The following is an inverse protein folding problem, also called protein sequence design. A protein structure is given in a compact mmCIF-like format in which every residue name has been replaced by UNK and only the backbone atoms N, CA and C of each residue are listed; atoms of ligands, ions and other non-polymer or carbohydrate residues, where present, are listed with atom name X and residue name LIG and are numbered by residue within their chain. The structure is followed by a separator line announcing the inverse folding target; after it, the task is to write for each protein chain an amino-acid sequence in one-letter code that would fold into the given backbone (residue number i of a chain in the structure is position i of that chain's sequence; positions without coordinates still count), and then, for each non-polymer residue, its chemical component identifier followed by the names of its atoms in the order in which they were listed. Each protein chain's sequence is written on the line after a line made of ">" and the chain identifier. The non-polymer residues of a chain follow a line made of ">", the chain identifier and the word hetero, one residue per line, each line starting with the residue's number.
data_IF_971810294650
#
_entry.id   IF_971810294650
#
_cell.length_a   1.000
_cell.length_b   1.000
_cell.length_c   1.000
_cell.angle_alpha   90.00
_cell.angle_beta   90.00
_cell.angle_gamma   90.00
#
_symmetry.space_group_name_H-M   'P 1'
#
loop_
_entity.id
_entity.type
_entity.pdbx_description
1 polymer ?
#
# COMPACT_ATOMS: atom_id res chain seq x y z
N UNK A 1 -5.04 -41.46 9.11
CA UNK A 1 -4.37 -40.83 7.72
C UNK A 1 -5.20 -40.42 6.61
N UNK A 2 -4.97 -39.32 6.30
CA UNK A 2 -6.12 -39.11 5.27
C UNK A 2 -5.42 -39.43 3.81
N UNK A 3 -6.24 -40.00 3.05
CA UNK A 3 -5.37 -40.31 1.64
C UNK A 3 -5.98 -38.95 0.94
N UNK A 4 -5.13 -38.23 0.61
CA UNK A 4 -5.10 -37.16 -0.15
C UNK A 4 -5.60 -37.86 -1.46
N UNK A 5 -6.41 -37.07 -1.90
CA UNK A 5 -6.88 -37.27 -3.85
C UNK A 5 -5.81 -36.77 -4.31
N UNK A 6 -5.07 -37.84 -4.94
CA UNK A 6 -3.99 -37.96 -5.64
C UNK A 6 -4.52 -36.82 -6.91
N UNK A 7 -4.22 -35.69 -7.54
CA UNK A 7 -4.51 -35.50 -9.07
C UNK A 7 -3.12 -36.23 -9.70
N UNK A 8 -3.63 -37.30 -10.40
CA UNK A 8 -2.96 -38.16 -11.47
C UNK A 8 -2.90 -36.95 -12.58
N UNK A 9 -1.70 -36.19 -12.71
CA UNK A 9 -1.05 -35.42 -13.05
C UNK A 9 -0.24 -36.33 -14.64
N UNK A 10 0.13 -37.26 -14.57
CA UNK A 10 0.57 -38.47 -15.20
C UNK A 10 -0.24 -38.52 -16.51
N UNK A 11 -1.30 -38.19 -16.28
CA UNK A 11 -2.36 -38.07 -18.25
C UNK A 11 -2.51 -37.05 -18.48
N UNK A 12 -1.84 -35.97 -17.85
CA UNK A 12 -1.84 -34.32 -18.75
C UNK A 12 -0.65 -34.28 -19.71
N UNK A 13 -0.89 -34.87 -20.68
CA UNK A 13 0.20 -34.72 -22.03
C UNK A 13 0.39 -32.68 -22.41
N UNK A 14 1.96 -32.66 -22.22
CA UNK A 14 2.16 -31.09 -21.81
C UNK A 14 2.25 -30.73 -22.72
N UNK A 15 1.21 -31.03 -23.47
CA UNK A 15 0.91 -30.92 -25.45
C UNK A 15 -0.56 -29.64 -25.61
N UNK A 16 -1.57 -30.03 -24.57
CA UNK A 16 -2.77 -29.52 -24.58
C UNK A 16 -3.65 -28.99 -23.76
N UNK A 17 -2.86 -28.36 -22.74
CA UNK A 17 -3.23 -27.43 -22.15
C UNK A 17 -3.81 -26.26 -22.59
N UNK A 18 -4.61 -25.97 -23.41
CA UNK A 18 -5.41 -24.88 -24.33
C UNK A 18 -5.56 -23.59 -23.04
N UNK A 19 -4.44 -22.63 -22.96
CA UNK A 19 -4.91 -21.97 -21.96
C UNK A 19 -5.66 -20.84 -22.58
N UNK A 20 -5.73 -20.55 -23.84
CA UNK A 20 -6.49 -19.68 -24.82
C UNK A 20 -7.92 -19.85 -24.08
N UNK A 21 -8.61 -20.82 -24.59
CA UNK A 21 -9.83 -21.23 -24.09
C UNK A 21 -10.41 -20.99 -22.23
N UNK A 22 -9.30 -20.88 -21.52
CA UNK A 22 -9.85 -19.97 -20.42
C UNK A 22 -9.90 -18.63 -20.18
N UNK A 23 -9.60 -18.41 -21.12
CA UNK A 23 -9.80 -16.92 -21.48
C UNK A 23 -11.04 -16.30 -22.53
N UNK A 24 -12.08 -16.74 -21.91
CA UNK A 24 -13.60 -16.26 -22.92
C UNK A 24 -13.42 -14.67 -22.70
N UNK A 25 -14.23 -14.01 -23.47
CA UNK A 25 -14.27 -12.66 -23.81
C UNK A 25 -14.63 -12.29 -22.15
N UNK A 26 -13.99 -11.09 -21.81
CA UNK A 26 -14.42 -10.38 -20.74
C UNK A 26 -15.93 -9.94 -21.26
N UNK A 27 -17.08 -10.26 -20.24
CA UNK A 27 -18.28 -9.68 -20.74
C UNK A 27 -18.07 -8.39 -19.11
N UNK A 28 -18.62 -7.46 -20.20
CA UNK A 28 -18.79 -6.17 -19.68
C UNK A 28 -19.30 -6.72 -18.51
N UNK A 29 -18.57 -5.99 -17.33
CA UNK A 29 -19.22 -5.95 -15.74
C UNK A 29 -20.22 -5.31 -15.94
N UNK A 30 -21.74 -5.63 -15.09
CA UNK A 30 -23.04 -5.19 -15.81
C UNK A 30 -22.45 -3.74 -14.98
N UNK A 31 -23.43 -2.57 -15.39
CA UNK A 31 -23.41 -1.44 -14.84
C UNK A 31 -24.04 -1.39 -13.51
N UNK A 32 -23.45 -1.56 -12.27
CA UNK A 32 -24.29 -1.89 -11.13
C UNK A 32 -24.54 0.22 -10.66
N UNK A 33 -25.16 -0.06 -10.18
CA UNK A 33 -25.51 1.87 -9.65
C UNK A 33 -25.36 1.20 -8.21
N UNK A 34 -24.14 1.59 -7.75
CA UNK A 34 -23.15 1.61 -6.48
C UNK A 34 -24.42 2.41 -5.75
N UNK A 35 -25.06 3.08 -5.44
CA UNK A 35 -26.29 3.62 -4.66
C UNK A 35 -27.13 2.74 -4.05
N UNK A 36 -27.65 1.95 -4.42
CA UNK A 36 -29.07 1.21 -4.64
C UNK A 36 -28.20 -0.12 -4.21
N UNK A 37 -27.23 -1.01 -4.43
CA UNK A 37 -26.56 -1.97 -3.48
C UNK A 37 -25.91 -0.90 -1.93
N UNK A 38 -25.66 0.00 -2.05
CA UNK A 38 -25.20 0.28 -0.55
C UNK A 38 -26.47 0.40 0.35
N UNK A 39 -27.59 0.45 -0.42
CA UNK A 39 -28.96 0.68 0.27
C UNK A 39 -29.40 -0.47 0.73
N UNK A 40 -29.15 -1.48 -0.05
CA UNK A 40 -29.58 -2.72 0.38
C UNK A 40 -28.48 -3.38 1.10
N UNK A 41 -27.47 -2.99 1.28
CA UNK A 41 -26.60 -3.88 2.21
C UNK A 41 -26.43 -3.11 3.90
N UNK A 42 -26.75 -2.03 3.81
CA UNK A 42 -27.44 -1.57 4.79
C UNK A 42 -28.62 -1.86 5.47
N UNK A 43 -29.52 -1.85 4.86
CA UNK A 43 -30.47 -2.96 5.00
C UNK A 43 -30.20 -4.14 5.61
N UNK A 44 -29.77 -4.77 4.81
CA UNK A 44 -29.09 -6.17 5.62
C UNK A 44 -28.27 -6.11 6.78
N UNK A 45 -27.94 -5.29 7.18
CA UNK A 45 -27.25 -4.94 8.56
C UNK A 45 -25.68 -5.34 8.23
N UNK A 46 -25.13 -5.11 6.83
CA UNK A 46 -24.19 -4.57 6.35
C UNK A 46 -23.72 -3.01 6.52
N UNK A 47 -23.35 -2.33 7.32
CA UNK A 47 -22.90 -1.21 7.43
C UNK A 47 -21.17 -1.37 6.95
N UNK A 48 -20.96 -0.68 6.09
CA UNK A 48 -20.05 -0.31 5.47
C UNK A 48 -18.60 0.20 6.02
N UNK A 49 -17.91 -0.32 6.88
CA UNK A 49 -16.70 0.42 7.02
C UNK A 49 -16.37 1.26 6.36
N UNK A 50 -16.44 2.77 6.47
CA UNK A 50 -15.88 3.45 5.59
C UNK A 50 -14.48 3.04 5.18
N UNK A 51 -14.00 3.01 3.75
CA UNK A 51 -13.03 2.42 2.63
C UNK A 51 -11.57 3.81 3.73
N UNK A 52 -11.03 3.24 4.44
CA UNK A 52 -9.64 3.96 5.23
C UNK A 52 -9.71 5.36 4.31
N UNK A 53 -9.09 6.30 4.34
CA UNK A 53 -8.63 7.62 3.03
C UNK A 53 -8.44 6.98 2.43
N UNK A 54 -8.22 7.39 1.02
CA UNK A 54 -7.79 6.51 -0.28
C UNK A 54 -6.20 6.64 -0.28
N UNK A 55 -5.48 5.55 0.41
CA UNK A 55 -4.25 6.33 0.60
C UNK A 55 -3.24 6.77 -1.06
N UNK A 56 -2.98 7.88 -1.14
CA UNK A 56 -1.94 8.33 -2.67
C UNK A 56 -1.95 7.36 -3.20
N UNK A 57 -1.67 6.83 -4.40
CA UNK A 57 -1.26 5.59 -5.20
C UNK A 57 0.42 6.58 -5.33
N UNK A 58 0.86 5.55 -4.54
CA UNK A 58 2.91 6.32 -5.14
C UNK A 58 3.20 5.81 -6.02
N UNK A 59 3.84 6.92 -7.05
CA UNK A 59 5.00 6.79 -8.17
C UNK A 59 6.13 5.82 -7.82
N UNK A 60 6.53 5.72 -8.62
CA UNK A 60 7.94 5.15 -8.02
C UNK A 60 8.56 6.27 -7.50
N UNK A 61 9.58 5.67 -6.67
CA UNK A 61 10.54 6.60 -5.53
C UNK A 61 11.58 6.06 -5.42
N UNK A 62 12.65 6.83 -4.89
CA UNK A 62 14.17 6.99 -5.14
C UNK A 62 14.38 5.86 -3.06
N UNK A 63 13.00 6.04 -2.74
CA UNK A 63 13.02 5.89 -1.20
C UNK A 63 12.44 3.69 -1.11
N UNK A 64 13.85 2.99 -0.89
CA UNK A 64 14.24 1.61 -1.21
C UNK A 64 14.16 0.85 -0.46
N UNK A 65 14.80 1.56 1.15
CA UNK A 65 14.73 1.02 2.09
C UNK A 65 13.83 1.30 3.23
N UNK A 66 13.12 0.00 3.96
CA UNK A 66 11.88 0.29 4.88
C UNK A 66 12.40 0.32 6.13
N UNK A 67 12.27 1.27 7.24
CA UNK A 67 12.68 1.46 8.52
C UNK A 67 10.76 1.07 9.20
N UNK A 68 10.61 0.41 10.19
CA UNK A 68 9.35 0.67 10.42
C UNK A 68 9.77 0.99 12.41
N UNK A 69 8.97 2.24 12.91
CA UNK A 69 9.36 2.46 14.18
C UNK A 69 8.22 2.48 14.85
N UNK A 70 8.40 2.51 15.77
CA UNK A 70 7.24 2.16 17.20
C UNK A 70 7.26 3.62 17.49
N UNK A 71 5.85 4.25 17.73
CA UNK A 71 5.17 5.47 17.57
C UNK A 71 4.40 5.66 18.89
N UNK A 72 4.16 6.42 19.71
CA UNK A 72 3.26 6.78 20.32
C UNK A 72 1.67 6.51 19.71
N UNK A 73 0.77 6.46 20.61
CA UNK A 73 -0.95 7.00 20.46
C UNK A 73 -0.78 8.26 19.70
N UNK A 74 -1.57 8.47 18.68
CA UNK A 74 -1.62 9.26 17.72
C UNK A 74 -0.57 10.05 17.42
N UNK A 75 0.46 9.91 17.19
CA UNK A 75 1.36 10.72 16.46
C UNK A 75 1.53 10.60 14.96
N UNK A 76 1.16 8.57 14.76
CA UNK A 76 1.11 8.79 13.02
C UNK A 76 0.07 9.38 12.71
N UNK A 77 -0.72 9.87 13.21
CA UNK A 77 -2.26 10.65 12.40
C UNK A 77 -1.38 12.40 12.65
N UNK A 78 -0.73 12.90 13.99
CA UNK A 78 0.01 13.90 13.64
C UNK A 78 0.99 13.90 12.73
N UNK A 79 1.93 13.04 12.28
CA UNK A 79 2.88 13.21 11.41
C UNK A 79 2.26 12.73 10.04
N UNK A 80 1.46 12.57 9.44
CA UNK A 80 0.55 12.16 8.45
C UNK A 80 0.22 13.85 8.22
N UNK A 81 -0.41 14.49 9.06
CA UNK A 81 -1.52 15.56 9.25
C UNK A 81 -0.06 16.95 8.94
N UNK A 82 0.99 16.95 9.33
CA UNK A 82 1.68 17.82 9.12
C UNK A 82 2.03 17.47 7.81
N UNK A 83 2.55 16.54 7.57
CA UNK A 83 3.06 15.87 5.95
C UNK A 83 2.19 16.50 4.86
N UNK A 84 0.90 16.20 5.22
CA UNK A 84 -0.18 17.08 3.93
C UNK A 84 -0.26 18.15 4.05
N UNK A 85 -0.12 19.18 5.29
CA UNK A 85 -0.32 20.25 5.21
C UNK A 85 1.09 21.13 4.65
N UNK A 86 2.17 20.29 4.30
CA UNK A 86 3.56 20.61 3.70
C UNK A 86 3.18 20.23 2.20
N UNK A 87 2.32 19.15 2.01
CA UNK A 87 2.55 19.06 0.86
C UNK A 87 3.70 18.13 0.22
N UNK A 88 4.49 17.44 1.09
CA UNK A 88 5.38 16.19 0.83
C UNK A 88 4.67 14.73 1.85
N UNK A 89 5.67 13.73 1.32
CA UNK A 89 5.39 12.81 1.83
C UNK A 89 6.02 12.30 2.95
N UNK A 90 5.19 11.56 4.26
CA UNK A 90 6.04 10.70 5.15
C UNK A 90 7.43 10.76 5.28
N UNK A 91 7.87 10.36 4.69
CA UNK A 91 9.66 10.17 3.93
C UNK A 91 10.13 11.45 4.00
N UNK A 92 10.05 12.10 3.32
CA UNK A 92 10.73 13.32 3.32
C UNK A 92 10.78 14.71 4.37
N UNK A 93 9.08 14.49 5.24
CA UNK A 93 9.06 14.77 6.48
C UNK A 93 10.23 14.41 7.52
N UNK A 94 10.28 13.14 7.46
CA UNK A 94 11.45 12.51 8.36
C UNK A 94 12.83 12.76 8.06
N UNK A 95 13.29 13.12 6.90
CA UNK A 95 14.41 13.40 6.19
C UNK A 95 14.61 14.64 6.78
N UNK A 96 13.27 16.15 6.54
CA UNK A 96 13.82 17.31 7.31
C UNK A 96 13.83 17.41 8.48
N UNK A 97 13.48 16.70 9.23
CA UNK A 97 13.18 16.35 10.75
C UNK A 97 14.55 16.48 11.31
N UNK A 98 14.95 15.12 10.52
CA UNK A 98 16.42 14.52 10.93
C UNK A 98 17.65 15.88 10.32
N UNK A 99 17.29 16.55 9.34
CA UNK A 99 18.58 17.45 9.26
C UNK A 99 18.51 18.84 10.26
N UNK A 100 16.91 19.28 10.25
CA UNK A 100 16.60 20.19 11.23
C UNK A 100 17.20 19.84 12.36
N UNK A 101 16.82 18.48 13.22
CA UNK A 101 17.49 18.47 14.47
C UNK A 101 19.43 18.49 14.54
N UNK A 102 19.96 17.66 13.63
CA UNK A 102 21.26 18.03 12.89
C UNK A 102 21.78 19.14 13.03
N UNK A 103 21.40 20.13 12.66
CA UNK A 103 21.76 21.69 12.22
C UNK A 103 21.53 22.21 13.70
N UNK A 104 20.42 21.78 14.59
CA UNK A 104 19.77 22.30 16.02
C UNK A 104 21.45 22.05 16.69
N UNK A 105 21.44 20.31 16.48
CA UNK A 105 22.40 19.92 17.63
C UNK A 105 24.27 20.22 17.42
N UNK A 106 24.20 20.97 16.24
CA UNK A 106 25.58 21.43 15.69
C UNK A 106 26.55 20.17 15.20
N UNK A 107 25.56 19.39 14.47
CA UNK A 107 26.28 17.67 14.93
C UNK A 107 26.68 17.87 13.18
N UNK A 108 27.73 18.36 13.10
CA UNK A 108 28.62 18.62 11.76
C UNK A 108 28.95 17.37 10.58
N UNK A 109 29.07 16.63 11.63
CA UNK A 109 29.66 15.22 10.10
C UNK A 109 28.64 14.37 10.28
N UNK A 110 27.88 14.40 10.96
CA UNK A 110 26.58 13.74 10.62
C UNK A 110 25.85 14.44 9.41
N UNK A 111 25.74 16.03 9.64
CA UNK A 111 25.10 16.70 8.46
C UNK A 111 25.74 16.73 7.17
N UNK A 112 26.63 16.32 7.35
CA UNK A 112 27.77 16.29 6.20
C UNK A 112 26.96 15.19 5.58
N UNK A 113 27.34 13.80 5.84
CA UNK A 113 26.96 12.81 6.16
C UNK A 113 25.03 12.78 5.58
N UNK A 114 24.51 13.55 6.39
CA UNK A 114 23.30 13.89 5.70
C UNK A 114 23.15 13.95 3.88
N UNK A 115 23.55 15.26 3.64
CA UNK A 115 23.73 15.90 2.26
C UNK A 115 24.46 15.04 1.54
N UNK A 116 25.26 13.97 1.55
CA UNK A 116 25.64 13.36 0.45
C UNK A 116 25.13 11.98 0.27
N UNK A 117 24.01 11.54 1.41
CA UNK A 117 22.80 10.74 0.87
C UNK A 117 22.20 11.18 -0.36
N UNK A 118 21.08 12.39 0.38
CA UNK A 118 20.40 13.12 -0.12
C UNK A 118 20.45 14.20 -1.37
N UNK A 119 21.86 14.09 -1.72
CA UNK A 119 22.70 14.66 -2.75
C UNK A 119 22.45 13.56 -4.04
#
# INVERSE_FOLDING_TARGET
>A
MAERAGLDLDDINEDEVDIASLTGPKNPKPKVDRKELNKVSEEAGFVSRQAPRQRRRGGRTAYTQQKNFKMRPDMPELFADVADGLGIKDYELLEMAIQALLAKQKMKDELERFKSITS
#
